data_IF_975888136626
#
_entry.id   IF_975888136626
#
_cell.length_a   1.000
_cell.length_b   1.000
_cell.length_c   1.000
_cell.angle_alpha   90.00
_cell.angle_beta   90.00
_cell.angle_gamma   90.00
#
_symmetry.space_group_name_H-M   'P 1'
#
loop_
_entity.id
_entity.type
_entity.pdbx_description
1 polymer ?
#
# COMPACT_ATOMS: atom_id res chain seq x y z
N UNK A 1 -40.66 30.69 -50.81
CA UNK A 1 -39.86 30.83 -49.73
C UNK A 1 -39.98 29.23 -48.71
N UNK A 2 -40.16 28.61 -49.04
CA UNK A 2 -40.45 27.23 -48.12
C UNK A 2 -39.26 26.39 -47.94
N UNK A 3 -38.63 26.21 -48.98
CA UNK A 3 -37.25 25.44 -48.86
C UNK A 3 -36.32 25.58 -48.73
N UNK A 4 -36.16 26.99 -48.08
CA UNK A 4 -34.91 26.86 -47.23
C UNK A 4 -35.30 26.97 -45.76
N UNK A 5 -36.38 26.36 -45.09
CA UNK A 5 -36.38 26.50 -43.63
C UNK A 5 -36.55 25.32 -43.36
N UNK A 6 -36.71 24.24 -44.15
CA UNK A 6 -36.53 22.43 -43.93
C UNK A 6 -34.99 22.20 -43.52
N UNK A 7 -34.02 22.55 -44.02
CA UNK A 7 -32.84 22.40 -44.31
C UNK A 7 -32.02 22.60 -42.70
N UNK A 8 -32.69 24.12 -41.95
CA UNK A 8 -31.78 24.44 -41.16
C UNK A 8 -32.29 23.88 -39.77
N UNK A 9 -33.75 22.93 -39.73
CA UNK A 9 -34.21 22.24 -38.66
C UNK A 9 -33.24 21.15 -38.65
N UNK A 10 -32.97 20.33 -39.44
CA UNK A 10 -32.25 19.10 -39.73
C UNK A 10 -30.61 19.14 -38.76
N UNK A 11 -30.17 20.50 -39.31
CA UNK A 11 -28.91 20.20 -38.29
C UNK A 11 -28.93 21.05 -36.73
N UNK A 12 -30.13 21.61 -36.64
CA UNK A 12 -30.86 21.84 -34.84
C UNK A 12 -30.93 20.66 -34.31
N UNK A 13 -31.32 20.00 -34.78
CA UNK A 13 -31.99 18.57 -34.54
C UNK A 13 -30.73 17.38 -34.49
N UNK A 14 -29.59 17.67 -34.85
CA UNK A 14 -28.47 17.12 -35.37
C UNK A 14 -27.31 17.06 -34.02
N UNK A 15 -26.98 19.12 -33.40
CA UNK A 15 -26.79 20.02 -32.77
C UNK A 15 -27.28 19.43 -31.20
N UNK A 16 -28.25 19.62 -31.37
CA UNK A 16 -29.04 18.64 -29.79
C UNK A 16 -28.60 17.59 -29.46
N UNK A 17 -29.00 16.41 -30.20
CA UNK A 17 -28.24 15.13 -30.28
C UNK A 17 -26.58 15.38 -29.73
N UNK A 18 -26.17 16.09 -30.60
CA UNK A 18 -24.52 16.35 -30.28
C UNK A 18 -24.44 16.49 -28.70
N UNK A 19 -24.81 17.47 -28.64
CA UNK A 19 -25.19 17.99 -27.03
C UNK A 19 -25.68 16.81 -26.22
N UNK A 20 -26.36 16.26 -26.26
CA UNK A 20 -27.11 15.23 -25.74
C UNK A 20 -26.29 14.05 -25.21
N UNK A 21 -25.22 13.75 -26.76
CA UNK A 21 -24.72 12.57 -26.70
C UNK A 21 -23.26 12.72 -26.00
N UNK A 22 -22.44 14.00 -25.74
CA UNK A 22 -21.48 14.67 -24.60
C UNK A 22 -21.50 14.77 -23.62
N UNK A 23 -22.82 15.39 -23.34
CA UNK A 23 -23.61 15.36 -21.82
C UNK A 23 -23.51 14.07 -21.01
N UNK A 24 -24.01 12.82 -22.09
CA UNK A 24 -24.34 11.58 -21.24
C UNK A 24 -22.53 11.03 -21.10
N UNK A 25 -21.89 11.38 -21.98
CA UNK A 25 -20.71 11.04 -21.85
C UNK A 25 -19.82 11.10 -21.13
N UNK A 26 -20.16 12.90 -20.58
CA UNK A 26 -19.29 13.28 -19.73
C UNK A 26 -19.94 12.55 -18.16
N UNK A 27 -21.33 12.82 -18.35
CA UNK A 27 -22.13 11.97 -16.93
C UNK A 27 -21.36 10.49 -16.38
N UNK A 28 -21.35 9.76 -17.76
CA UNK A 28 -20.89 8.07 -17.69
C UNK A 28 -19.77 8.30 -16.99
N UNK A 29 -18.86 9.35 -17.70
CA UNK A 29 -16.98 9.70 -17.18
C UNK A 29 -16.98 9.91 -15.59
N UNK A 30 -17.99 10.48 -15.34
CA UNK A 30 -17.90 11.10 -13.82
C UNK A 30 -18.39 10.04 -12.99
N UNK A 31 -19.44 9.03 -13.54
CA UNK A 31 -19.63 8.24 -12.57
C UNK A 31 -18.74 7.03 -12.61
N UNK A 32 -18.56 6.71 -13.28
CA UNK A 32 -16.70 5.63 -13.78
C UNK A 32 -15.72 6.42 -12.81
N UNK A 33 -15.19 7.69 -13.01
CA UNK A 33 -14.40 8.10 -12.29
C UNK A 33 -14.39 8.31 -10.68
N UNK A 34 -15.50 8.83 -10.07
CA UNK A 34 -16.20 8.26 -8.35
C UNK A 34 -15.98 7.21 -7.94
N UNK A 35 -16.56 5.89 -9.02
CA UNK A 35 -16.38 4.66 -8.48
C UNK A 35 -14.86 4.26 -8.38
N UNK A 36 -13.98 4.34 -9.51
CA UNK A 36 -13.03 3.79 -9.66
C UNK A 36 -11.90 3.85 -8.67
N UNK A 37 -12.20 5.69 -8.07
CA UNK A 37 -10.77 6.19 -6.99
C UNK A 37 -11.10 5.41 -5.32
N UNK A 38 -12.16 4.97 -5.35
CA UNK A 38 -11.92 4.58 -3.82
C UNK A 38 -11.88 2.92 -4.08
N UNK A 39 -11.68 2.49 -5.12
CA UNK A 39 -11.05 0.79 -5.41
C UNK A 39 -9.80 0.79 -5.45
N UNK A 40 -9.15 1.80 -6.48
CA UNK A 40 -7.63 2.32 -6.39
C UNK A 40 -7.03 2.52 -5.35
N UNK A 41 -7.82 3.40 -4.41
CA UNK A 41 -6.89 3.32 -2.85
C UNK A 41 -7.71 2.16 -2.18
N UNK A 42 -8.19 1.19 -1.80
CA UNK A 42 -8.43 0.16 -1.22
C UNK A 42 -7.32 -0.82 -1.80
N UNK A 43 -7.42 -0.86 -2.88
CA UNK A 43 -6.27 -1.85 -3.79
C UNK A 43 -4.46 -1.32 -3.22
N UNK A 44 -4.50 0.06 -3.23
CA UNK A 44 -3.10 0.74 -2.76
C UNK A 44 -3.30 0.60 -1.41
N UNK A 45 -4.06 0.94 -0.20
CA UNK A 45 -4.05 0.78 0.84
C UNK A 45 -3.35 -0.69 1.63
N UNK A 46 -4.05 -1.81 1.03
CA UNK A 46 -3.99 -3.35 0.85
C UNK A 46 -2.54 -3.74 0.62
N UNK A 47 -2.06 -3.26 -0.46
CA UNK A 47 -0.59 -3.57 -0.86
C UNK A 47 0.20 -2.60 -0.10
N UNK A 48 0.09 -1.14 -0.17
CA UNK A 48 1.13 -0.90 0.71
C UNK A 48 1.26 -1.47 1.75
N UNK A 49 0.39 -1.89 2.76
CA UNK A 49 0.17 -2.38 4.14
C UNK A 49 0.38 -3.91 4.24
N UNK A 50 0.72 -4.67 2.47
CA UNK A 50 1.10 -6.33 2.62
C UNK A 50 2.67 -5.95 2.55
N UNK A 51 3.29 -5.15 1.78
CA UNK A 51 4.81 -4.69 1.38
C UNK A 51 5.27 -4.11 2.59
N UNK A 52 4.89 -2.79 3.25
CA UNK A 52 5.38 -2.84 4.94
C UNK A 52 5.55 -3.90 5.86
N UNK A 53 4.22 -4.71 5.98
CA UNK A 53 4.59 -5.53 6.90
C UNK A 53 5.44 -6.53 6.26
N UNK A 54 5.72 -7.24 4.98
CA UNK A 54 7.01 -7.80 4.46
C UNK A 54 8.14 -7.46 4.83
N UNK A 55 8.03 -5.77 4.84
CA UNK A 55 9.42 -5.07 5.36
C UNK A 55 9.58 -5.26 6.75
N UNK A 56 8.89 -4.78 7.45
CA UNK A 56 9.52 -5.37 8.74
C UNK A 56 9.68 -6.34 9.31
N UNK A 57 8.86 -7.47 8.81
CA UNK A 57 9.20 -8.88 9.45
C UNK A 57 10.15 -9.19 9.01
N UNK A 58 11.00 -8.90 7.42
CA UNK A 58 12.24 -9.11 7.62
C UNK A 58 13.43 -8.33 8.10
N UNK A 59 12.99 -7.25 8.18
CA UNK A 59 13.86 -6.36 9.45
C UNK A 59 14.36 -6.71 10.91
N UNK A 60 12.43 -7.71 11.26
CA UNK A 60 13.14 -8.25 12.89
C UNK A 60 13.91 -9.69 12.28
N UNK A 61 13.30 -10.48 11.30
CA UNK A 61 14.20 -11.63 10.95
C UNK A 61 15.40 -11.50 10.96
N UNK A 62 16.24 -10.72 9.90
CA UNK A 62 17.75 -9.77 10.03
C UNK A 62 18.26 -10.04 11.50
N UNK A 63 17.45 -8.63 12.50
CA UNK A 63 18.30 -8.41 13.70
C UNK A 63 18.24 -9.63 14.65
N UNK A 64 17.00 -10.18 14.66
CA UNK A 64 16.86 -11.33 15.60
C UNK A 64 18.06 -12.30 15.01
N UNK A 65 18.62 -12.97 13.52
CA UNK A 65 18.87 -14.42 13.53
C UNK A 65 20.23 -13.65 13.35
N UNK A 66 20.75 -12.15 13.36
CA UNK A 66 22.01 -11.90 13.38
C UNK A 66 22.63 -11.48 14.91
N UNK A 67 21.82 -11.48 15.86
CA UNK A 67 22.43 -10.62 17.14
C UNK A 67 21.42 -11.37 18.25
N UNK A 68 20.51 -12.87 18.15
CA UNK A 68 21.09 -13.39 19.46
C UNK A 68 21.21 -15.02 19.59
N UNK A 69 21.94 -14.84 20.56
CA UNK A 69 22.95 -15.86 21.07
C UNK A 69 21.91 -15.84 22.77
N UNK A 70 21.31 -16.43 22.64
CA UNK A 70 20.10 -17.14 24.02
C UNK A 70 21.16 -16.86 25.03
N UNK A 71 22.59 -17.43 25.27
CA UNK A 71 23.07 -17.30 26.36
C UNK A 71 23.01 -15.75 26.52
N UNK A 72 23.17 -14.87 25.82
CA UNK A 72 23.34 -13.04 26.26
C UNK A 72 21.51 -12.66 26.82
N UNK A 73 20.47 -13.60 26.55
CA UNK A 73 19.81 -12.56 27.32
C UNK A 73 19.26 -13.46 28.25
N UNK A 74 20.13 -14.68 29.08
CA UNK A 74 19.38 -15.37 29.80
C UNK A 74 20.69 -15.60 30.84
N UNK A 75 20.93 -15.39 31.59
CA UNK A 75 21.85 -15.61 32.81
C UNK A 75 21.51 -17.33 33.42
N UNK A 76 22.08 -18.54 33.39
CA UNK A 76 21.99 -19.05 33.73
C UNK A 76 22.73 -19.75 34.99
N UNK A 77 22.64 -19.74 36.32
CA UNK A 77 23.21 -19.84 37.54
C UNK A 77 22.84 -21.72 38.08
N UNK A 78 24.16 -22.19 38.01
CA UNK A 78 24.50 -23.71 38.56
C UNK A 78 24.79 -24.02 39.73
N UNK A 79 24.54 -24.63 40.33
CA UNK A 79 24.99 -25.73 41.26
C UNK A 79 26.61 -26.40 41.18
N UNK A 80 27.07 -26.82 42.22
CA UNK A 80 28.54 -27.34 42.20
C UNK A 80 28.28 -28.68 41.43
N UNK A 81 26.79 -28.79 40.94
CA UNK A 81 26.72 -30.90 40.73
C UNK A 81 26.01 -30.12 39.41
N UNK A 82 26.00 -28.72 39.18
CA UNK A 82 25.19 -28.49 37.54
C UNK A 82 24.03 -28.43 37.07
N UNK A 83 23.17 -28.61 38.35
CA UNK A 83 21.99 -28.31 38.40
C UNK A 83 21.81 -26.97 38.07
N UNK A 84 20.21 -26.32 37.44
CA UNK A 84 20.14 -25.24 37.43
C UNK A 84 19.46 -24.64 38.76
N UNK A 85 19.93 -23.78 39.20
CA UNK A 85 19.37 -23.16 40.29
C UNK A 85 18.50 -21.61 40.12
N UNK A 86 18.62 -20.53 39.08
CA UNK A 86 18.78 -19.65 39.19
C UNK A 86 18.34 -19.30 37.72
N UNK A 87 17.81 -18.96 37.06
CA UNK A 87 17.49 -17.61 35.47
C UNK A 87 17.10 -16.49 36.03
N UNK A 88 17.87 -15.79 35.27
CA UNK A 88 17.63 -14.03 35.30
C UNK A 88 17.75 -13.80 33.71
N UNK A 89 17.03 -12.96 33.88
CA UNK A 89 16.76 -12.24 32.22
C UNK A 89 17.74 -10.91 32.30
N UNK A 90 18.42 -10.88 31.43
CA UNK A 90 19.31 -9.78 31.45
C UNK A 90 18.60 -8.47 30.48
N UNK A 91 17.90 -8.00 31.52
CA UNK A 91 16.69 -6.33 31.00
C UNK A 91 17.73 -5.78 29.94
N UNK A 92 19.09 -5.67 30.34
CA UNK A 92 20.00 -4.44 29.79
C UNK A 92 19.90 -4.85 28.41
N UNK A 93 20.17 -6.30 27.91
CA UNK A 93 20.49 -6.74 26.69
C UNK A 93 19.06 -6.60 25.85
N UNK A 94 18.56 -7.02 26.62
CA UNK A 94 16.74 -7.42 26.36
C UNK A 94 16.07 -5.94 25.68
N UNK A 95 16.32 -5.16 26.31
CA UNK A 95 15.79 -3.49 25.67
C UNK A 95 16.71 -3.24 24.72
N UNK A 96 18.11 -3.37 24.57
CA UNK A 96 19.19 -2.88 23.53
C UNK A 96 18.47 -3.68 22.56
N UNK A 97 18.01 -4.99 22.62
CA UNK A 97 17.75 -5.61 21.21
C UNK A 97 16.43 -5.10 20.58
N UNK A 98 15.53 -4.84 21.97
CA UNK A 98 14.32 -4.07 21.43
C UNK A 98 14.52 -2.41 20.59
N UNK A 99 15.10 -1.90 21.32
CA UNK A 99 15.48 -0.59 20.96
C UNK A 99 16.59 -0.76 19.07
N UNK A 100 17.12 -1.73 18.92
CA UNK A 100 18.11 -1.52 17.67
C UNK A 100 17.02 -2.01 16.81
N UNK A 101 16.30 -2.96 17.17
CA UNK A 101 15.11 -3.60 16.32
C UNK A 101 14.15 -2.95 15.83
N UNK A 102 13.83 -1.82 16.38
CA UNK A 102 12.69 -0.45 16.44
C UNK A 102 13.59 0.02 15.26
N UNK A 103 14.56 0.55 15.27
CA UNK A 103 15.05 1.74 14.68
C UNK A 103 15.61 0.56 13.47
N UNK A 104 16.21 -0.57 13.50
CA UNK A 104 16.07 -1.07 12.22
C UNK A 104 14.68 -0.96 11.17
N UNK A 105 13.57 -1.21 12.18
CA UNK A 105 11.89 -1.11 11.48
C UNK A 105 12.03 0.13 10.83
N UNK A 106 12.50 1.24 11.19
CA UNK A 106 11.66 2.43 11.26
C UNK A 106 13.01 3.13 9.85
N UNK A 107 14.41 2.45 9.72
CA UNK A 107 15.25 2.37 8.46
C UNK A 107 14.51 1.88 7.40
N UNK A 108 14.22 0.41 7.60
CA UNK A 108 13.70 0.29 6.42
C UNK A 108 12.09 0.48 6.02
N UNK A 109 10.93 1.37 6.77
CA UNK A 109 10.05 1.72 6.41
C UNK A 109 10.81 3.04 6.03
N UNK A 110 11.62 3.50 6.38
CA UNK A 110 12.20 5.39 5.53
C UNK A 110 12.38 4.60 4.36
N UNK A 111 12.98 4.03 3.58
CA UNK A 111 13.53 3.15 2.43
C UNK A 111 12.23 3.12 1.29
N UNK A 112 11.36 2.25 2.18
CA UNK A 112 10.37 1.88 1.34
C UNK A 112 9.27 3.24 1.12
N UNK A 113 9.81 4.31 1.51
CA UNK A 113 8.84 5.92 1.28
C UNK A 113 9.24 6.10 -0.22
N UNK A 114 10.64 6.08 -0.84
CA UNK A 114 10.67 6.00 -1.90
C UNK A 114 10.07 5.04 -3.37
N UNK A 115 9.71 3.95 -2.69
CA UNK A 115 9.59 2.91 -3.60
C UNK A 115 7.73 3.44 -4.11
N UNK A 116 7.79 2.58 -5.89
CA UNK A 116 6.54 2.99 -6.51
C UNK A 116 6.18 1.34 -6.56
N UNK A 117 4.84 1.22 -6.74
CA UNK A 117 4.23 0.27 -7.68
C UNK A 117 3.05 0.62 -8.52
N UNK A 118 2.71 -0.57 -9.22
CA UNK A 118 2.03 -0.66 -10.51
C UNK A 118 0.44 -1.27 -9.80
N UNK A 119 -0.79 -0.52 -10.33
CA UNK A 119 -1.87 -1.12 -10.35
C UNK A 119 -2.22 -1.72 -11.67
N UNK A 120 -2.67 -2.36 -12.57
CA UNK A 120 -3.19 -2.89 -13.50
C UNK A 120 -4.81 -1.76 -13.30
N UNK A 121 -5.46 -1.34 -14.82
CA UNK A 121 -6.86 -0.81 -14.65
C UNK A 121 -7.72 -2.44 -14.66
N UNK A 122 -7.38 -3.39 -15.46
CA UNK A 122 -8.06 -4.51 -15.08
C UNK A 122 -8.54 -5.39 -13.77
N UNK A 123 -7.43 -4.79 -12.83
CA UNK A 123 -7.84 -5.24 -11.42
C UNK A 123 -8.83 -4.26 -10.72
N UNK A 124 -8.70 -2.72 -11.45
CA UNK A 124 -9.33 -1.73 -10.63
C UNK A 124 -10.86 -2.01 -11.00
N UNK A 125 -10.77 -2.47 -12.69
CA UNK A 125 -12.04 -2.72 -12.91
C UNK A 125 -12.63 -3.94 -12.24
N UNK A 126 -12.37 -4.49 -11.78
CA UNK A 126 -12.74 -5.84 -10.78
C UNK A 126 -12.83 -6.74 -11.73
N UNK A 127 -11.93 -7.11 -13.15
CA UNK A 127 -12.11 -8.28 -14.23
C UNK A 127 -11.22 -9.33 -13.90
N UNK A 128 -11.73 -10.39 -13.58
CA UNK A 128 -10.85 -11.35 -13.16
C UNK A 128 -10.24 -12.07 -14.47
N UNK A 129 -10.58 -11.65 -15.59
CA UNK A 129 -10.55 -12.10 -17.03
C UNK A 129 -9.25 -11.02 -17.53
N UNK A 130 -9.21 -9.44 -17.11
CA UNK A 130 -8.23 -8.83 -16.90
C UNK A 130 -7.48 -8.40 -15.75
N UNK A 131 -7.46 -9.16 -15.15
CA UNK A 131 -6.64 -8.76 -13.53
C UNK A 131 -5.08 -8.12 -13.95
N UNK A 132 -4.41 -9.07 -14.49
CA UNK A 132 -2.97 -8.62 -14.89
C UNK A 132 -3.03 -7.83 -16.41
N UNK A 133 -4.11 -7.22 -16.76
CA UNK A 133 -4.00 -6.67 -18.40
C UNK A 133 -4.19 -5.07 -17.94
N UNK A 134 -4.09 -4.33 -19.03
CA UNK A 134 -4.34 -2.92 -19.08
C UNK A 134 -2.96 -1.97 -19.17
N UNK A 135 -3.67 -0.59 -18.75
CA UNK A 135 -2.34 0.02 -18.42
C UNK A 135 -2.63 0.65 -17.43
N UNK A 136 -0.95 0.95 -16.66
CA UNK A 136 -0.51 0.79 -15.22
C UNK A 136 -0.52 1.99 -14.45
N UNK A 137 -1.63 2.31 -13.37
CA UNK A 137 -1.39 3.47 -12.33
C UNK A 137 -0.18 3.23 -11.19
N UNK A 138 0.36 4.38 -11.78
CA UNK A 138 1.21 4.07 -10.89
C UNK A 138 1.22 4.65 -9.52
N UNK A 139 1.32 4.30 -7.75
CA UNK A 139 1.17 4.52 -6.64
C UNK A 139 2.59 4.38 -5.95
N UNK A 140 2.46 6.12 -4.86
CA UNK A 140 3.77 5.83 -4.10
C UNK A 140 3.27 5.92 -2.91
N UNK A 141 4.56 4.75 -1.94
CA UNK A 141 4.00 4.62 -0.72
C UNK A 141 4.68 6.09 0.04
N UNK A 142 3.86 6.83 1.12
CA UNK A 142 4.08 7.62 1.84
C UNK A 142 3.90 7.12 3.49
N UNK A 143 4.90 6.36 4.03
CA UNK A 143 5.14 6.78 5.51
C UNK A 143 4.71 7.43 6.04
N UNK A 144 3.22 7.63 6.93
CA UNK A 144 2.84 8.56 8.07
C UNK A 144 3.92 7.82 9.31
N UNK A 145 4.63 8.38 9.74
CA UNK A 145 5.69 8.16 10.89
C UNK A 145 5.21 9.56 11.57
N UNK A 146 4.35 8.97 13.01
CA UNK A 146 4.34 10.06 14.08
C UNK A 146 5.93 10.49 14.57
N UNK A 147 6.57 11.40 13.85
CA UNK A 147 7.27 11.79 14.66
C UNK A 147 7.38 12.96 15.22
N UNK A 148 6.36 13.26 16.38
CA UNK A 148 6.44 14.16 17.09
C UNK A 148 7.44 14.71 17.68
N UNK A 149 8.47 15.37 17.02
CA UNK A 149 9.43 16.50 17.44
C UNK A 149 8.88 17.54 17.97
#
# INVERSE_FOLDING_TARGET
MAALRRRTSGLKIGLLLFFAALGLFSLTFFIFENNLKPTIREIAEAKARWVATEAVNNAIKQKIAESVDYHELIFVHKDSQGRIVLMQPNIVRINRLASDTTLAIQTTLKELADDQFFIPVGQVLGSQLLANYGPRIRVSICPVGTVRT
#
